data_IF_839860490392
#
_entry.id   IF_839860490392
#
_cell.length_a   1.000
_cell.length_b   1.000
_cell.length_c   1.000
_cell.angle_alpha   90.00
_cell.angle_beta   90.00
_cell.angle_gamma   90.00
#
_symmetry.space_group_name_H-M   'P 1'
#
loop_
_entity.id
_entity.type
_entity.pdbx_description
1 polymer ?
#
# COMPACT_ATOMS: atom_id res chain seq x y z
N UNK A 1 -61.67 45.93 -28.80
CA UNK A 1 -60.94 45.10 -28.80
C UNK A 1 -59.51 45.05 -28.58
N UNK A 2 -59.07 45.90 -27.73
CA UNK A 2 -57.56 45.75 -27.30
C UNK A 2 -57.49 45.30 -25.89
N UNK A 3 -57.77 44.60 -25.53
CA UNK A 3 -57.07 44.06 -23.89
C UNK A 3 -56.99 42.20 -24.04
N UNK A 4 -57.08 41.51 -25.02
CA UNK A 4 -56.29 40.66 -25.39
C UNK A 4 -55.04 40.15 -26.11
N UNK A 5 -54.35 41.77 -26.57
CA UNK A 5 -53.26 41.49 -27.75
C UNK A 5 -52.39 41.34 -26.27
N UNK A 6 -52.40 42.34 -24.85
CA UNK A 6 -51.26 42.48 -24.27
C UNK A 6 -51.36 41.55 -22.90
N UNK A 7 -52.20 40.79 -22.92
CA UNK A 7 -52.29 39.70 -22.07
C UNK A 7 -52.14 38.22 -23.02
N UNK A 8 -51.65 38.30 -24.23
CA UNK A 8 -51.27 36.98 -24.98
C UNK A 8 -49.54 37.91 -25.19
N UNK A 9 -49.20 38.88 -24.82
CA UNK A 9 -47.67 39.19 -24.99
C UNK A 9 -47.11 38.90 -23.87
N UNK A 10 -47.65 39.09 -22.53
CA UNK A 10 -46.84 39.02 -21.27
C UNK A 10 -47.10 37.30 -20.83
N UNK A 11 -47.52 36.36 -21.66
CA UNK A 11 -47.68 35.51 -21.59
C UNK A 11 -46.46 34.58 -22.24
N UNK A 12 -46.49 35.25 -23.55
CA UNK A 12 -45.46 34.88 -24.50
C UNK A 12 -43.69 35.00 -23.66
N UNK A 13 -43.88 35.90 -23.00
CA UNK A 13 -42.67 36.79 -22.05
C UNK A 13 -42.41 35.83 -21.08
N UNK A 14 -43.48 35.51 -20.55
CA UNK A 14 -43.43 34.16 -19.31
C UNK A 14 -42.68 32.78 -19.66
N UNK A 15 -43.48 32.46 -21.07
CA UNK A 15 -42.73 31.07 -21.56
C UNK A 15 -41.30 31.36 -22.02
N UNK A 16 -41.27 32.19 -22.45
CA UNK A 16 -39.43 32.34 -22.97
C UNK A 16 -38.63 32.54 -21.81
N UNK A 17 -39.16 33.33 -20.41
CA UNK A 17 -38.24 33.16 -19.86
C UNK A 17 -38.13 31.81 -18.90
N UNK A 18 -38.50 30.97 -18.78
CA UNK A 18 -38.63 29.61 -18.15
C UNK A 18 -38.18 28.62 -19.61
N UNK A 19 -38.26 28.48 -20.64
CA UNK A 19 -37.53 28.12 -21.82
C UNK A 19 -36.07 28.78 -21.28
N UNK A 20 -35.68 29.31 -21.27
CA UNK A 20 -34.28 30.05 -21.14
C UNK A 20 -33.61 29.63 -19.67
N UNK A 21 -34.68 29.93 -18.61
CA UNK A 21 -34.16 29.29 -17.40
C UNK A 21 -33.83 27.69 -17.50
N UNK A 22 -34.66 26.80 -18.00
CA UNK A 22 -34.56 25.76 -17.91
C UNK A 22 -33.23 25.03 -19.27
N UNK A 23 -33.34 25.48 -19.92
CA UNK A 23 -32.27 25.67 -21.50
C UNK A 23 -30.72 25.29 -20.15
N UNK A 24 -30.51 26.48 -19.76
CA UNK A 24 -29.27 27.13 -18.92
C UNK A 24 -29.36 26.02 -17.52
N UNK A 25 -30.35 25.66 -17.24
CA UNK A 25 -30.19 24.31 -16.27
C UNK A 25 -29.58 23.32 -16.36
N UNK A 26 -29.90 22.72 -18.23
CA UNK A 26 -29.39 21.48 -18.62
C UNK A 26 -27.86 21.65 -19.11
N UNK A 27 -27.49 23.00 -19.47
CA UNK A 27 -26.38 23.09 -19.52
C UNK A 27 -25.18 23.02 -18.68
N UNK A 28 -25.77 23.55 -17.65
CA UNK A 28 -24.84 23.30 -16.01
C UNK A 28 -24.91 22.44 -15.94
N UNK A 29 -26.08 21.34 -16.11
CA UNK A 29 -26.11 20.54 -15.29
C UNK A 29 -25.17 19.10 -16.03
N UNK A 30 -25.11 19.18 -17.79
CA UNK A 30 -24.02 18.18 -18.65
C UNK A 30 -22.68 18.86 -18.05
N UNK A 31 -22.37 20.07 -18.16
CA UNK A 31 -21.14 20.50 -17.53
C UNK A 31 -20.63 20.26 -16.20
N UNK A 32 -21.65 19.83 -15.40
CA UNK A 32 -21.07 19.57 -13.81
C UNK A 32 -21.16 17.83 -13.80
N UNK A 33 -21.60 17.42 -14.20
CA UNK A 33 -21.79 15.67 -14.63
C UNK A 33 -20.52 15.06 -15.28
N UNK A 34 -19.60 16.01 -16.23
CA UNK A 34 -18.74 15.54 -16.82
C UNK A 34 -17.63 16.07 -15.89
N UNK A 35 -17.77 17.24 -15.02
CA UNK A 35 -16.60 17.43 -13.83
C UNK A 35 -16.82 16.78 -12.62
N UNK A 36 -17.88 15.99 -12.52
CA UNK A 36 -18.05 15.19 -11.37
C UNK A 36 -17.67 13.77 -11.96
N UNK A 37 -17.57 13.11 -12.65
CA UNK A 37 -16.90 11.76 -13.03
C UNK A 37 -15.59 11.62 -13.28
N UNK A 38 -15.15 12.65 -13.82
CA UNK A 38 -13.24 13.36 -13.76
C UNK A 38 -12.67 13.50 -11.95
N UNK A 39 -13.53 14.09 -11.40
CA UNK A 39 -12.70 14.00 -9.84
C UNK A 39 -13.49 12.83 -9.29
N UNK A 40 -14.56 12.44 -9.50
CA UNK A 40 -14.58 10.78 -8.62
C UNK A 40 -13.61 9.72 -9.04
N UNK A 41 -13.46 9.57 -10.32
CA UNK A 41 -12.46 8.92 -10.67
C UNK A 41 -10.99 9.00 -10.59
N UNK A 42 -10.84 10.52 -10.30
CA UNK A 42 -8.95 10.84 -9.65
C UNK A 42 -9.17 10.42 -7.88
N UNK A 43 -10.29 10.52 -7.54
CA UNK A 43 -10.79 9.78 -6.30
C UNK A 43 -9.96 8.54 -6.32
N UNK A 44 -11.00 8.07 -7.03
CA UNK A 44 -11.00 6.38 -6.70
C UNK A 44 -9.58 6.08 -7.19
N UNK A 45 -8.81 6.84 -7.82
CA UNK A 45 -7.40 6.62 -7.99
C UNK A 45 -6.86 6.40 -6.93
N UNK A 46 -6.65 7.49 -6.33
CA UNK A 46 -6.18 7.97 -5.04
C UNK A 46 -6.58 7.04 -3.92
N UNK A 47 -7.45 7.06 -3.71
CA UNK A 47 -8.04 6.17 -2.69
C UNK A 47 -7.46 4.21 -3.07
N UNK A 48 -7.20 4.05 -3.94
CA UNK A 48 -6.65 2.82 -4.82
C UNK A 48 -5.17 3.17 -4.39
N UNK A 49 -4.28 3.99 -4.56
CA UNK A 49 -3.47 4.24 -4.21
C UNK A 49 -2.82 4.15 -2.85
N UNK A 50 -3.56 4.85 -2.16
CA UNK A 50 -3.72 4.70 -0.40
C UNK A 50 -3.91 3.74 0.29
N UNK A 51 -4.82 2.66 -0.57
CA UNK A 51 -4.70 1.59 0.07
C UNK A 51 -3.58 0.52 -0.09
N UNK A 52 -3.18 0.54 -1.38
CA UNK A 52 -2.29 -0.32 -1.61
C UNK A 52 -0.68 -0.15 -0.75
N UNK A 53 -1.10 1.30 -0.59
CA UNK A 53 -0.01 2.09 0.35
C UNK A 53 0.50 1.29 1.68
N UNK A 54 -0.95 1.60 2.17
CA UNK A 54 -1.44 0.49 3.87
C UNK A 54 -0.97 -0.59 3.44
N UNK A 55 -1.53 -1.74 3.04
CA UNK A 55 -1.18 -2.81 2.59
C UNK A 55 0.56 -3.10 2.38
N UNK A 56 0.91 -2.11 1.95
CA UNK A 56 2.25 -2.34 2.02
C UNK A 56 3.06 -2.24 3.39
N UNK A 57 2.85 -1.55 3.87
CA UNK A 57 3.31 -0.76 5.38
C UNK A 57 2.91 -1.95 6.61
N UNK A 58 1.94 -2.63 6.49
CA UNK A 58 1.51 -3.26 6.98
C UNK A 58 2.07 -4.86 7.04
N UNK A 59 2.31 -4.81 5.57
CA UNK A 59 3.20 -6.16 4.92
C UNK A 59 4.95 -6.05 5.82
N UNK A 60 5.79 -4.77 5.36
CA UNK A 60 6.75 -4.49 5.78
C UNK A 60 6.99 -4.42 7.17
N UNK A 61 6.05 -4.00 8.16
CA UNK A 61 6.29 -4.04 9.58
C UNK A 61 5.67 -5.62 10.31
N UNK A 62 4.83 -6.35 9.15
CA UNK A 62 4.57 -8.08 10.02
C UNK A 62 5.74 -8.48 9.56
N UNK A 63 6.58 -8.28 8.22
CA UNK A 63 7.97 -9.00 8.02
C UNK A 63 8.95 -8.47 9.25
N UNK A 64 9.08 -7.12 9.46
CA UNK A 64 10.23 -6.68 10.63
C UNK A 64 9.71 -7.69 11.97
N UNK A 65 8.36 -7.86 12.38
CA UNK A 65 8.13 -8.51 13.49
C UNK A 65 8.58 -10.06 13.93
N UNK A 66 8.26 -10.55 12.86
CA UNK A 66 9.02 -12.16 12.18
C UNK A 66 10.13 -12.32 12.17
N UNK A 67 10.66 -11.61 11.33
CA UNK A 67 12.06 -11.23 11.45
C UNK A 67 12.87 -11.23 12.99
N UNK A 68 12.09 -10.48 13.62
CA UNK A 68 12.51 -10.28 15.25
C UNK A 68 12.22 -11.00 15.90
N UNK A 69 11.08 -11.37 15.75
CA UNK A 69 11.10 -13.23 16.59
C UNK A 69 12.38 -14.54 16.27
N UNK A 70 12.28 -14.61 14.38
CA UNK A 70 13.69 -15.08 14.60
C UNK A 70 14.89 -15.06 15.35
N UNK A 71 15.40 -13.46 14.89
CA UNK A 71 16.55 -12.94 15.97
C UNK A 71 16.28 -13.99 17.22
N UNK A 72 15.07 -13.23 17.76
CA UNK A 72 15.04 -14.17 19.69
C UNK A 72 14.86 -15.45 19.54
N UNK A 73 14.49 -15.95 18.64
CA UNK A 73 14.97 -17.95 18.50
C UNK A 73 16.31 -17.98 18.70
N UNK A 74 17.06 -17.23 17.51
CA UNK A 74 18.43 -17.48 17.58
C UNK A 74 18.96 -17.60 19.03
N UNK A 75 18.84 -16.51 19.50
CA UNK A 75 19.45 -16.02 20.96
C UNK A 75 19.11 -16.93 22.08
N UNK A 76 17.35 -17.61 22.05
CA UNK A 76 17.02 -18.38 22.94
C UNK A 76 17.59 -19.93 22.14
N UNK A 77 17.97 -19.96 21.37
CA UNK A 77 18.55 -21.22 21.26
C UNK A 77 19.87 -21.65 22.06
N UNK A 78 20.84 -20.46 22.12
CA UNK A 78 22.44 -20.30 22.95
C UNK A 78 22.04 -20.38 24.76
N UNK A 79 20.76 -20.16 25.00
CA UNK A 79 20.54 -20.13 26.80
C UNK A 79 19.50 -21.20 26.70
N UNK A 80 18.65 -21.64 25.68
CA UNK A 80 16.97 -22.83 25.90
C UNK A 80 17.65 -23.76 25.04
N UNK A 81 18.41 -24.18 24.54
CA UNK A 81 18.65 -26.04 23.57
C UNK A 81 17.38 -26.63 24.02
N UNK A 82 16.34 -27.81 23.28
CA UNK A 82 15.07 -28.37 23.64
C UNK A 82 14.28 -28.70 22.47
N UNK A 83 13.21 -29.89 22.76
CA UNK A 83 12.19 -29.57 21.42
C UNK A 83 11.65 -28.55 21.27
N UNK A 84 11.06 -27.73 22.84
CA UNK A 84 10.20 -26.39 22.89
C UNK A 84 10.61 -25.56 22.03
N UNK A 85 12.29 -24.64 22.39
CA UNK A 85 12.66 -24.03 21.51
C UNK A 85 12.50 -24.81 19.67
N UNK A 86 13.02 -25.55 19.70
CA UNK A 86 13.08 -26.20 18.34
C UNK A 86 11.07 -25.51 17.46
N UNK A 87 10.09 -26.46 18.18
CA UNK A 87 8.91 -26.07 17.79
C UNK A 87 8.56 -24.31 17.28
N UNK A 88 8.86 -23.87 18.55
CA UNK A 88 8.83 -22.55 18.21
C UNK A 88 9.65 -21.64 17.23
N UNK A 89 10.86 -22.53 17.33
CA UNK A 89 11.76 -22.11 15.48
C UNK A 89 11.23 -22.12 14.48
N UNK A 90 10.51 -23.05 14.24
CA UNK A 90 9.96 -23.57 12.86
C UNK A 90 8.88 -23.07 12.86
N UNK A 91 7.87 -22.42 13.64
CA UNK A 91 6.58 -21.64 13.61
C UNK A 91 7.08 -20.09 12.80
N UNK A 92 7.98 -19.36 13.27
CA UNK A 92 8.73 -18.38 13.48
C UNK A 92 9.35 -18.25 11.79
N UNK A 93 10.29 -19.16 11.53
CA UNK A 93 10.63 -19.73 10.45
C UNK A 93 9.96 -19.72 9.40
N UNK A 94 8.83 -20.49 9.25
CA UNK A 94 7.55 -20.61 8.70
C UNK A 94 6.94 -19.52 7.90
N UNK A 95 6.72 -18.32 9.50
CA UNK A 95 5.89 -17.45 8.89
C UNK A 95 6.82 -16.26 8.53
N UNK A 96 8.01 -16.52 8.27
CA UNK A 96 9.19 -15.50 8.09
C UNK A 96 9.57 -15.70 6.24
N UNK A 97 9.39 -17.33 5.95
CA UNK A 97 8.93 -17.16 4.71
C UNK A 97 7.61 -16.79 3.75
N UNK A 98 6.93 -17.31 4.15
CA UNK A 98 5.47 -16.50 4.08
C UNK A 98 5.60 -15.04 3.89
N UNK A 99 6.03 -14.03 4.85
CA UNK A 99 6.53 -12.53 4.91
C UNK A 99 7.39 -12.65 3.67
N UNK A 100 7.97 -13.43 3.34
CA UNK A 100 9.23 -12.75 2.36
C UNK A 100 8.24 -13.18 0.77
N UNK A 101 7.74 -14.55 0.45
CA UNK A 101 6.43 -14.54 -0.46
C UNK A 101 5.74 -13.52 -0.79
N UNK A 102 5.14 -12.89 0.38
CA UNK A 102 4.17 -11.74 0.43
C UNK A 102 5.02 -10.48 -0.50
N UNK A 103 6.11 -10.54 0.52
CA UNK A 103 7.09 -9.47 -0.21
C UNK A 103 6.96 -9.68 -1.64
N UNK A 104 7.44 -10.77 -3.22
CA UNK A 104 7.42 -11.09 -3.96
C UNK A 104 6.35 -10.68 -4.73
N UNK A 105 5.17 -10.89 -3.72
CA UNK A 105 3.97 -10.58 -4.78
C UNK A 105 3.66 -9.05 -5.00
N UNK A 106 4.06 -8.14 -3.57
CA UNK A 106 3.50 -6.98 -3.55
C UNK A 106 4.49 -5.57 -4.16
N UNK A 107 5.97 -5.91 -4.15
CA UNK A 107 7.03 -5.10 -3.66
C UNK A 107 8.03 -5.73 -5.29
N UNK A 108 8.96 -4.46 -5.61
CA UNK A 108 9.67 -4.70 -6.69
C UNK A 108 10.45 -5.61 -6.11
N UNK A 109 11.05 -6.37 -7.64
CA UNK A 109 11.82 -7.29 -7.40
C UNK A 109 13.19 -7.04 -6.62
N UNK A 110 13.70 -6.04 -6.52
CA UNK A 110 14.96 -5.44 -5.98
C UNK A 110 15.01 -5.15 -4.75
N UNK A 111 13.64 -5.14 -4.09
CA UNK A 111 13.14 -5.11 -2.27
C UNK A 111 12.94 -6.66 -2.60
N UNK A 112 12.48 -7.56 -3.26
CA UNK A 112 12.64 -9.10 -2.80
C UNK A 112 13.74 -9.93 -2.60
N UNK A 113 14.83 -9.21 -3.29
CA UNK A 113 15.64 -10.11 -3.14
C UNK A 113 17.17 -10.13 -2.19
N UNK A 114 16.39 -8.59 -1.40
CA UNK A 114 17.72 -8.47 -0.34
C UNK A 114 16.51 -8.82 0.90
N UNK A 115 15.00 -9.04 1.17
CA UNK A 115 14.22 -9.51 1.52
C UNK A 115 14.68 -10.66 1.52
N UNK A 116 14.88 -11.56 0.84
CA UNK A 116 15.29 -12.82 0.62
C UNK A 116 16.51 -13.24 1.29
N UNK A 117 17.38 -12.23 0.97
CA UNK A 117 18.56 -12.69 1.37
C UNK A 117 18.94 -12.21 3.00
N UNK A 118 17.80 -11.57 3.27
CA UNK A 118 17.79 -11.46 5.27
C UNK A 118 17.01 -12.39 5.56
N UNK A 119 15.80 -13.24 5.47
CA UNK A 119 15.36 -14.49 5.72
C UNK A 119 16.58 -15.34 5.62
N UNK A 120 17.27 -15.71 4.07
CA UNK A 120 18.17 -16.71 4.11
C UNK A 120 19.05 -16.54 5.66
N UNK A 121 19.66 -15.25 6.08
CA UNK A 121 20.54 -14.73 7.18
C UNK A 121 20.18 -15.13 8.45
N UNK A 122 18.58 -15.23 8.59
CA UNK A 122 17.98 -15.37 9.15
C UNK A 122 17.71 -16.79 9.73
N UNK A 123 17.34 -17.72 8.59
CA UNK A 123 17.59 -19.33 8.81
C UNK A 123 18.84 -19.53 8.99
N UNK A 124 19.88 -19.22 8.58
CA UNK A 124 21.04 -19.94 8.97
C UNK A 124 22.01 -19.72 9.97
N UNK A 125 21.07 -18.40 10.89
CA UNK A 125 21.88 -18.20 12.22
C UNK A 125 20.92 -18.78 13.32
N UNK A 126 19.66 -19.45 13.13
CA UNK A 126 18.71 -19.63 13.79
C UNK A 126 18.74 -21.43 13.75
N UNK A 127 19.21 -21.85 12.77
CA UNK A 127 19.84 -23.41 12.91
C UNK A 127 21.35 -23.52 12.96
N UNK A 128 22.00 -23.05 12.56
CA UNK A 128 23.76 -23.43 12.73
C UNK A 128 24.15 -22.73 13.89
N UNK A 129 25.38 -23.66 14.62
CA UNK A 129 26.32 -23.08 16.17
C UNK A 129 26.71 -21.85 14.64
N UNK A 130 26.90 -20.83 15.37
CA UNK A 130 27.71 -19.95 15.40
C UNK A 130 28.94 -19.49 16.48
N UNK A 131 30.07 -18.95 16.03
CA UNK A 131 30.90 -18.14 17.36
C UNK A 131 30.51 -17.64 17.70
N UNK A 132 30.08 -17.20 19.38
CA UNK A 132 29.48 -16.20 19.90
C UNK A 132 29.50 -14.10 19.34
N UNK A 133 30.67 -14.46 18.54
CA UNK A 133 31.04 -12.57 17.96
C UNK A 133 30.25 -12.87 16.45
N UNK A 134 30.01 -13.76 15.66
CA UNK A 134 29.84 -14.20 14.12
C UNK A 134 28.37 -13.92 14.09
N UNK A 135 26.94 -14.06 14.86
CA UNK A 135 26.37 -14.12 14.37
C UNK A 135 25.50 -12.63 14.13
N UNK A 136 25.76 -11.87 14.98
CA UNK A 136 25.03 -10.75 14.42
C UNK A 136 26.12 -9.68 13.50
N UNK A 137 26.94 -10.48 12.88
CA UNK A 137 27.94 -9.60 12.28
C UNK A 137 27.49 -10.25 10.69
N UNK A 138 26.62 -11.63 10.84
CA UNK A 138 26.02 -11.97 9.44
C UNK A 138 24.81 -11.52 9.43
N UNK A 139 24.52 -11.25 10.26
CA UNK A 139 22.62 -10.58 10.01
C UNK A 139 23.06 -8.97 9.67
N UNK A 140 23.98 -8.09 9.91
CA UNK A 140 23.47 -6.91 10.07
C UNK A 140 24.11 -6.46 9.00
N UNK A 141 24.96 -7.03 7.56
CA UNK A 141 24.58 -6.70 6.34
C UNK A 141 23.14 -6.54 5.43
N UNK A 142 22.72 -8.07 5.58
CA UNK A 142 21.52 -8.38 5.23
C UNK A 142 20.18 -7.13 5.65
N UNK A 143 20.18 -7.22 7.01
CA UNK A 143 19.30 -6.42 7.76
C UNK A 143 19.08 -5.28 7.08
N UNK A 144 20.47 -4.52 7.59
CA UNK A 144 20.29 -2.79 6.83
C UNK A 144 20.35 -2.42 5.53
N UNK A 145 20.87 -3.52 4.71
CA UNK A 145 20.32 -3.69 3.36
C UNK A 145 18.52 -3.71 3.29
N UNK A 146 18.09 -4.18 3.71
CA UNK A 146 16.68 -4.18 3.27
C UNK A 146 15.98 -3.48 4.01
N UNK A 147 16.27 -2.68 5.22
CA UNK A 147 15.84 -1.33 5.91
C UNK A 147 15.86 -0.59 5.22
N UNK A 148 17.47 -0.32 4.70
CA UNK A 148 17.28 0.58 3.66
C UNK A 148 16.51 0.68 2.49
N UNK A 149 16.51 -0.51 1.59
CA UNK A 149 16.13 -0.58 0.22
C UNK A 149 14.12 -0.07 1.07
N UNK A 150 13.58 -0.91 2.08
CA UNK A 150 12.23 -0.71 2.32
C UNK A 150 11.99 0.98 2.43
N UNK A 151 12.69 1.66 2.98
CA UNK A 151 12.68 3.36 3.44
C UNK A 151 12.39 4.17 1.71
N UNK A 152 13.41 3.19 0.91
CA UNK A 152 13.55 4.15 -0.31
C UNK A 152 12.30 4.00 -1.45
N UNK A 153 11.90 2.32 -1.04
CA UNK A 153 10.63 2.31 -1.52
C UNK A 153 9.35 3.20 -1.02
N UNK A 154 9.32 2.94 0.18
CA UNK A 154 8.16 3.91 0.51
C UNK A 154 8.80 5.31 0.32
N UNK A 155 9.69 5.75 0.48
CA UNK A 155 10.38 7.32 0.28
C UNK A 155 9.97 7.56 -1.51
N UNK A 156 9.45 6.69 -2.23
CA UNK A 156 9.18 7.06 -3.76
C UNK A 156 7.88 7.63 -3.62
N UNK A 157 7.69 9.04 -4.74
CA UNK A 157 6.47 9.41 -4.70
C UNK A 157 5.61 8.53 -6.17
N UNK A 158 4.08 8.63 -5.65
CA UNK A 158 3.35 7.44 -6.60
C UNK A 158 3.41 8.33 -8.01
N UNK A 159 3.72 9.02 -8.57
CA UNK A 159 3.66 9.87 -10.04
C UNK A 159 5.04 8.83 -10.89
N UNK A 160 5.75 8.20 -10.24
CA UNK A 160 6.94 6.88 -11.31
C UNK A 160 6.43 5.36 -11.51
N UNK A 161 5.52 5.18 -11.19
CA UNK A 161 5.36 3.79 -11.42
C UNK A 161 4.54 3.57 -12.94
N UNK A 162 4.50 4.65 -13.64
CA UNK A 162 3.93 4.71 -15.23
C UNK A 162 5.24 5.27 -16.25
N UNK A 163 5.74 4.41 -16.54
CA UNK A 163 6.65 4.45 -17.82
C UNK A 163 7.02 3.14 -18.49
#
# INVERSE_FOLDING_TARGET
MKCGMTQVWLAVLSLVGVVLGGGLSYLVQTTVQRRNERSERRRLVAERGDKRREEQLDLLRQFIRVAQQAERAAEDRLKKKGPAWKAKALDVVDELWVCERMIHVLFAPSLHSLARAYVKALDHVVWQETDDGSLWDYLRGPKVAFLDAARDELSRPLDLKGS
#
